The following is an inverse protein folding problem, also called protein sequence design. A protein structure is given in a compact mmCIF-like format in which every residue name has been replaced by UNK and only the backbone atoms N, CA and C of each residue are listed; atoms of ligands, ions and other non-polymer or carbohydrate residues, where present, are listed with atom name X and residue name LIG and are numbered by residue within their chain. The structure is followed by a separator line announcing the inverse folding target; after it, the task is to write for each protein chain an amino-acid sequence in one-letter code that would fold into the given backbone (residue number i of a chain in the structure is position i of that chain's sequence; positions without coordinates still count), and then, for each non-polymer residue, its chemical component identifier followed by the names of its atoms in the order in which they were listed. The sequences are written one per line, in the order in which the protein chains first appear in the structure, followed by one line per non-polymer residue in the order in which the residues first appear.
data_IF_607338700337
#
_entry.id   IF_607338700337
#
_cell.length_a   1.000
_cell.length_b   1.000
_cell.length_c   1.000
_cell.angle_alpha   90.00
_cell.angle_beta   90.00
_cell.angle_gamma   90.00
#
_symmetry.space_group_name_H-M   'P 1'
#
loop_
_entity.id
_entity.type
_entity.pdbx_description
1 polymer ?
#
# COMPACT_ATOMS: atom_id res chain seq x y z
N UNK A 1 6.88 6.03 -8.36
CA UNK A 1 5.74 5.29 -7.19
C UNK A 1 5.80 3.99 -6.47
N UNK A 2 6.29 2.95 -7.12
CA UNK A 2 6.63 1.76 -6.65
C UNK A 2 7.41 2.26 -4.95
N UNK A 3 8.46 2.79 -5.69
CA UNK A 3 9.40 3.08 -4.44
C UNK A 3 9.28 3.59 -3.50
N UNK A 4 8.00 5.18 -3.20
CA UNK A 4 7.63 5.76 -2.39
C UNK A 4 6.74 4.64 -1.68
N UNK A 5 6.49 3.48 -2.26
CA UNK A 5 4.81 2.34 -1.75
C UNK A 5 5.95 1.86 -0.66
N UNK A 6 7.33 1.11 -1.14
CA UNK A 6 8.17 0.03 -0.47
C UNK A 6 8.37 0.85 0.40
N UNK A 7 8.26 2.57 0.80
CA UNK A 7 8.91 2.91 1.95
C UNK A 7 7.92 2.75 3.29
N UNK A 8 6.50 2.97 2.59
CA UNK A 8 5.58 2.83 3.19
C UNK A 8 5.47 1.79 4.06
N UNK A 9 5.42 0.54 2.95
CA UNK A 9 5.73 -0.89 3.85
C UNK A 9 6.36 -1.16 4.71
N UNK A 10 7.40 -0.74 4.61
CA UNK A 10 8.48 -0.78 5.70
C UNK A 10 8.08 -0.24 7.02
N UNK A 11 7.45 0.83 6.75
CA UNK A 11 6.61 0.90 8.26
C UNK A 11 5.57 0.37 8.57
N UNK A 12 4.84 -0.29 7.70
CA UNK A 12 3.55 -1.21 8.51
C UNK A 12 4.30 -2.67 8.36
N UNK A 13 5.03 -3.04 7.79
CA UNK A 13 5.73 -4.82 8.40
C UNK A 13 7.26 -4.47 7.97
N UNK A 14 7.86 -3.50 9.25
CA UNK A 14 9.93 -3.31 8.80
C UNK A 14 10.41 -4.78 8.89
N UNK A 15 9.95 -5.99 9.03
CA UNK A 15 10.58 -7.22 8.83
C UNK A 15 10.60 -8.13 7.77
N UNK A 16 9.55 -7.28 6.84
CA UNK A 16 9.26 -7.80 5.71
C UNK A 16 10.42 -7.06 4.03
N UNK A 17 10.46 -8.66 3.53
CA UNK A 17 11.59 -8.36 2.48
C UNK A 17 11.06 -7.71 1.57
N UNK A 18 11.55 -6.47 1.33
CA UNK A 18 10.37 -5.95 -0.22
C UNK A 18 11.38 -5.51 -1.15
N UNK A 19 12.36 -6.34 -1.04
CA UNK A 19 13.30 -5.84 -2.47
C UNK A 19 12.92 -7.05 -4.24
N UNK A 20 11.57 -8.06 -3.21
CA UNK A 20 11.15 -8.66 -4.37
C UNK A 20 9.51 -7.71 -4.87
N UNK A 21 9.26 -7.04 -3.95
CA UNK A 21 8.20 -6.31 -4.43
C UNK A 21 7.50 -5.78 -5.55
N UNK A 22 7.07 -5.81 -6.29
CA UNK A 22 6.45 -5.45 -7.37
C UNK A 22 4.91 -4.96 -7.78
N UNK A 23 4.97 -4.46 -8.68
CA UNK A 23 3.44 -3.85 -8.37
C UNK A 23 2.54 -5.07 -8.90
N UNK A 24 3.00 -6.26 -9.35
CA UNK A 24 2.11 -7.76 -9.04
C UNK A 24 1.85 -8.29 -8.36
N UNK A 25 2.46 -7.96 -7.26
CA UNK A 25 2.79 -8.34 -5.83
C UNK A 25 1.61 -8.45 -5.49
N UNK A 26 0.78 -9.75 -4.53
CA UNK A 26 -0.74 -9.14 -3.82
C UNK A 26 -0.19 -8.96 -2.52
N UNK A 27 -1.04 -8.37 -1.88
CA UNK A 27 -1.28 -7.69 0.34
C UNK A 27 -1.82 -8.83 0.37
N UNK A 28 -2.60 -9.64 0.38
CA UNK A 28 -2.81 -10.46 0.96
C UNK A 28 -2.14 -11.89 1.06
N UNK A 29 -2.30 -12.34 0.06
CA UNK A 29 -1.50 -13.65 -0.68
C UNK A 29 -0.15 -13.78 -0.53
N UNK A 30 0.76 -12.43 -1.28
CA UNK A 30 2.12 -12.52 -1.25
C UNK A 30 2.78 -11.88 -0.19
N UNK A 31 2.58 -11.08 0.84
CA UNK A 31 2.77 -10.56 2.04
C UNK A 31 2.21 -10.44 3.10
N UNK A 32 1.32 -11.64 2.65
CA UNK A 32 0.24 -12.05 4.15
C UNK A 32 -0.55 -11.16 4.96
N UNK A 33 -0.65 -9.54 4.50
CA UNK A 33 -1.59 -8.89 5.00
C UNK A 33 -3.03 -9.28 5.37
N UNK A 34 -3.00 -8.81 6.74
CA UNK A 34 -4.39 -9.37 7.30
C UNK A 34 -5.23 -7.33 7.09
N UNK A 35 -6.19 -7.73 7.32
CA UNK A 35 -7.50 -6.19 7.69
C UNK A 35 -6.71 -5.52 8.42
N UNK A 36 -6.29 -5.17 9.42
CA UNK A 36 -5.87 -4.50 10.06
C UNK A 36 -4.65 -4.40 9.28
N UNK A 37 -3.16 -4.67 8.92
CA UNK A 37 -2.34 -4.49 8.05
C UNK A 37 -3.14 -3.59 7.04
N UNK A 38 -3.95 -3.34 6.31
CA UNK A 38 -4.59 -3.00 5.24
C UNK A 38 -5.05 -1.65 5.79
N UNK A 39 -5.54 -1.39 6.97
CA UNK A 39 -6.08 -0.28 7.05
C UNK A 39 -4.94 0.82 8.13
N UNK A 40 -3.71 -0.01 7.98
CA UNK A 40 -2.62 0.66 9.00
C UNK A 40 -1.69 1.59 6.97
N UNK A 41 -2.03 0.09 6.34
CA UNK A 41 -0.84 0.78 5.32
C UNK A 41 -1.87 1.77 4.34
N UNK A 42 -3.68 1.66 4.52
CA UNK A 42 -4.72 3.25 4.03
C UNK A 42 -4.06 4.28 4.67
N UNK A 43 -3.69 3.89 6.12
CA UNK A 43 -3.32 5.31 7.23
C UNK A 43 -1.87 5.87 6.73
N UNK A 44 -1.20 4.99 6.35
CA UNK A 44 0.21 5.79 6.18
C UNK A 44 0.27 6.29 4.87
N UNK A 45 -0.57 5.67 3.79
CA UNK A 45 -0.98 6.18 2.27
C UNK A 45 -1.39 7.53 2.26
N UNK A 46 -2.25 7.74 3.58
CA UNK A 46 -3.06 9.01 3.54
C UNK A 46 -1.93 10.01 3.96
N UNK A 47 -1.32 9.61 5.23
CA UNK A 47 -0.31 10.71 5.68
C UNK A 47 1.01 11.08 4.81
N UNK A 48 1.24 9.84 3.97
CA UNK A 48 2.14 10.50 3.05
C UNK A 48 2.22 11.20 1.61
N UNK A 49 0.52 11.09 1.28
CA UNK A 49 0.31 11.65 0.05
C UNK A 49 -0.65 12.75 0.33
N UNK A 50 -1.06 12.83 1.42
CA UNK A 50 -1.54 14.27 2.02
C UNK A 50 -3.00 14.30 1.37
N UNK A 51 -4.17 13.00 1.58
CA UNK A 51 -5.60 12.99 1.09
C UNK A 51 -5.66 12.26 1.90
N UNK A 52 -7.23 11.71 2.04
CA UNK A 52 -8.24 10.78 2.95
C UNK A 52 -8.98 10.00 2.02
N UNK A 53 -9.17 8.80 2.42
CA UNK A 53 -9.80 8.10 1.75
C UNK A 53 -11.23 8.45 1.87
N UNK A 54 -12.07 8.19 1.17
CA UNK A 54 -13.66 8.48 1.38
C UNK A 54 -14.46 7.24 1.49
N UNK A 55 -13.44 6.57 1.08
CA UNK A 55 -14.81 5.55 1.34
C UNK A 55 -13.57 3.61 1.27
N UNK A 56 -13.98 3.09 1.65
CA UNK A 56 -13.23 1.32 2.45
C UNK A 56 -13.05 1.10 0.29
N UNK A 57 -11.32 0.95 0.44
CA UNK A 57 -11.03 0.35 -0.83
C UNK A 57 -9.97 -0.72 -0.60
N UNK A 58 -10.58 -1.79 -1.28
CA UNK A 58 -10.22 -3.15 -0.87
C UNK A 58 -8.77 -3.30 -2.23
N UNK A 59 -8.00 -3.09 -1.90
CA UNK A 59 -6.59 -3.22 -2.85
C UNK A 59 -6.22 -4.92 -2.50
N UNK A 60 -5.96 -5.40 -3.68
CA UNK A 60 -5.32 -6.55 -3.89
C UNK A 60 -3.80 -6.61 -4.34
N UNK A 61 -3.47 -5.68 -4.99
CA UNK A 61 -2.05 -5.78 -5.39
C UNK A 61 -1.52 -4.49 -5.34
N UNK A 62 -0.18 -4.16 -5.03
CA UNK A 62 0.99 -2.97 -4.84
C UNK A 62 0.32 -2.35 -5.90
N UNK A 63 0.34 -2.55 -7.33
CA UNK A 63 -0.11 -1.96 -8.33
C UNK A 63 -1.43 -1.45 -8.26
N UNK A 64 -2.54 -2.19 -7.40
CA UNK A 64 -3.85 -1.49 -7.23
C UNK A 64 -3.85 0.20 -6.39
N UNK A 65 -2.83 -0.20 -5.38
CA UNK A 65 -2.51 1.00 -4.30
C UNK A 65 -2.19 1.93 -5.20
N UNK A 66 -0.87 1.76 -6.22
CA UNK A 66 -0.38 2.99 -6.65
C UNK A 66 -1.35 3.48 -7.83
N UNK A 67 -2.36 3.15 -8.42
CA UNK A 67 -3.39 2.73 -9.42
C UNK A 67 -3.99 4.39 -8.63
N UNK A 68 -4.60 4.08 -7.79
CA UNK A 68 -5.44 4.53 -6.71
C UNK A 68 -4.67 6.04 -6.36
N UNK A 69 -3.70 6.03 -5.61
CA UNK A 69 -3.24 7.13 -5.31
C UNK A 69 -2.69 8.10 -6.35
N UNK A 70 -2.57 7.53 -7.61
CA UNK A 70 -1.97 8.33 -8.78
C UNK A 70 -3.24 9.25 -9.62
N UNK A 71 -4.39 8.46 -9.31
CA UNK A 71 -6.17 8.73 -9.97
C UNK A 71 -6.39 10.07 -8.92
N UNK A 72 -5.93 9.61 -7.51
CA UNK A 72 -6.06 10.80 -6.74
C UNK A 72 -5.38 12.07 -6.73
N UNK A 73 -4.07 12.08 -7.05
CA UNK A 73 -2.89 13.08 -7.47
C UNK A 73 -3.32 13.68 -8.79
N UNK A 74 -3.47 13.30 -9.59
CA UNK A 74 -4.14 13.90 -10.91
C UNK A 74 -4.76 14.99 -10.98
#
# INVERSE_FOLDING_TARGET
MIEKLKEILSKVVPDMDLGSVNENTRLIEDLEFDSLAIMMLSMEVEDAFDFKFTEFVKFETVGDVCAYIESKKA
#
